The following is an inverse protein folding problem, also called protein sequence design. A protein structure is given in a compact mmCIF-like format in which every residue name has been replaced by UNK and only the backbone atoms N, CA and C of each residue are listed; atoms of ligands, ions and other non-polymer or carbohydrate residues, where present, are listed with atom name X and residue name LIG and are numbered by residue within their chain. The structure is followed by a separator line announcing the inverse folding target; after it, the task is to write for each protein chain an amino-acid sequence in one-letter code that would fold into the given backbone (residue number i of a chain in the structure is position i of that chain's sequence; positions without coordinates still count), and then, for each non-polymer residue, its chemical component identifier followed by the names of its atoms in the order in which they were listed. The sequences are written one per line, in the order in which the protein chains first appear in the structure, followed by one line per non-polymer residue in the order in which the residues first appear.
data_IF_042634980723
#
_entry.id   IF_042634980723
#
_cell.length_a   1.000
_cell.length_b   1.000
_cell.length_c   1.000
_cell.angle_alpha   90.00
_cell.angle_beta   90.00
_cell.angle_gamma   90.00
#
_symmetry.space_group_name_H-M   'P 1'
#
loop_
_entity.id
_entity.type
_entity.pdbx_description
1 polymer ?
#
# COMPACT_ATOMS: atom_id res chain seq x y z
N UNK A 1 17.43 6.31 -28.51
CA UNK A 1 17.71 6.37 -26.88
C UNK A 1 17.24 7.02 -26.23
N UNK A 2 15.63 6.97 -25.42
CA UNK A 2 15.35 7.60 -24.80
C UNK A 2 15.66 7.25 -23.16
N UNK A 3 16.44 8.17 -21.97
CA UNK A 3 16.77 7.79 -21.07
C UNK A 3 16.20 7.68 -20.02
N UNK A 4 16.04 6.14 -19.90
CA UNK A 4 15.59 5.81 -18.32
C UNK A 4 15.70 5.79 -17.13
N UNK A 5 16.77 7.25 -16.79
CA UNK A 5 16.75 7.90 -15.41
C UNK A 5 15.77 9.25 -15.16
N UNK A 6 14.88 9.60 -16.30
CA UNK A 6 13.88 10.32 -16.15
C UNK A 6 12.78 10.22 -15.21
N UNK A 7 11.95 8.56 -15.70
CA UNK A 7 10.74 8.12 -15.61
C UNK A 7 10.73 7.27 -13.95
N UNK A 8 12.24 6.88 -13.44
CA UNK A 8 12.27 6.89 -12.04
C UNK A 8 12.17 7.79 -11.23
N UNK A 9 12.72 9.29 -11.54
CA UNK A 9 12.44 10.21 -10.76
C UNK A 9 10.70 10.68 -10.62
N UNK A 10 9.85 10.78 -12.36
CA UNK A 10 8.59 11.03 -11.64
C UNK A 10 8.13 9.75 -10.33
N UNK A 11 7.97 8.73 -11.02
CA UNK A 11 7.45 7.83 -9.92
C UNK A 11 8.12 7.79 -8.66
N UNK A 12 9.18 8.22 -8.16
CA UNK A 12 9.47 8.76 -7.28
C UNK A 12 9.04 9.96 -6.43
N UNK A 13 8.48 11.06 -7.01
CA UNK A 13 8.42 12.03 -6.71
C UNK A 13 6.61 11.95 -6.35
N UNK A 14 6.39 10.88 -7.61
CA UNK A 14 4.83 10.72 -7.21
C UNK A 14 4.65 9.95 -5.86
N UNK A 15 5.30 8.95 -5.23
CA UNK A 15 5.40 8.07 -4.21
C UNK A 15 5.72 8.91 -2.69
N UNK A 16 6.31 10.33 -3.36
CA UNK A 16 6.83 11.43 -2.02
C UNK A 16 5.93 12.64 -1.81
N UNK A 17 5.16 13.07 -2.68
CA UNK A 17 4.00 13.66 -2.64
C UNK A 17 2.81 12.91 -2.15
N UNK A 18 2.93 11.11 -2.32
CA UNK A 18 1.44 10.65 -1.57
C UNK A 18 1.93 10.42 -0.09
N UNK A 19 2.68 10.30 0.26
CA UNK A 19 3.20 10.11 1.13
C UNK A 19 3.60 12.00 2.61
N UNK A 20 4.15 12.75 1.65
CA UNK A 20 3.92 14.41 2.39
C UNK A 20 2.37 15.24 2.50
N UNK A 21 1.35 14.48 1.42
CA UNK A 21 0.09 14.70 1.78
C UNK A 21 -0.13 14.10 3.06
N UNK A 22 -0.26 12.81 3.35
CA UNK A 22 -0.77 12.12 4.64
C UNK A 22 -0.04 12.53 5.93
N UNK A 23 1.13 13.06 5.96
CA UNK A 23 1.54 13.77 6.91
C UNK A 23 1.33 15.22 7.69
N UNK A 24 0.63 15.88 6.17
CA UNK A 24 0.00 16.60 6.94
C UNK A 24 -1.72 16.71 7.24
N UNK A 25 -1.95 15.80 6.86
CA UNK A 25 -3.19 15.68 7.66
C UNK A 25 -3.30 14.90 8.50
N UNK A 26 -2.11 14.17 8.88
CA UNK A 26 -1.92 13.64 10.46
C UNK A 26 -1.55 14.71 11.60
N UNK A 27 -0.90 15.16 10.69
CA UNK A 27 -0.47 16.51 11.98
C UNK A 27 -1.63 17.62 12.15
N UNK A 28 -2.46 17.90 11.52
CA UNK A 28 -3.81 18.36 11.45
C UNK A 28 -5.23 17.87 12.52
N UNK A 29 -4.69 16.67 12.61
CA UNK A 29 -5.78 15.41 12.99
C UNK A 29 -4.80 15.58 14.66
N UNK A 30 -3.83 15.64 15.17
CA UNK A 30 -2.59 15.20 16.39
C UNK A 30 -2.81 16.61 16.48
N UNK A 31 -3.07 17.57 16.10
CA UNK A 31 -3.53 19.63 16.89
C UNK A 31 -4.96 19.14 17.20
N UNK A 32 -5.93 18.60 16.93
CA UNK A 32 -7.15 18.53 17.21
C UNK A 32 -7.70 17.52 18.19
N UNK A 33 -6.98 16.61 18.57
CA UNK A 33 -7.47 16.03 19.68
C UNK A 33 -6.06 15.50 21.08
N UNK A 34 -6.04 16.74 21.54
CA UNK A 34 -5.25 16.72 23.05
C UNK A 34 -5.90 15.97 24.03
N UNK A 35 -5.61 14.96 24.38
CA UNK A 35 -4.99 13.91 25.66
C UNK A 35 -4.18 15.26 26.49
N UNK A 36 -4.03 15.60 27.50
CA UNK A 36 -2.81 15.79 28.04
C UNK A 36 -1.76 14.71 27.78
N UNK A 37 -0.11 15.89 27.48
CA UNK A 37 0.85 15.03 26.96
C UNK A 37 1.13 13.86 28.19
N UNK A 38 1.28 12.28 28.11
CA UNK A 38 1.54 11.62 29.11
C UNK A 38 3.06 11.86 29.81
N UNK A 39 3.18 11.85 30.83
CA UNK A 39 4.32 12.21 32.07
C UNK A 39 5.87 11.70 31.53
N UNK A 40 6.79 13.03 31.50
CA UNK A 40 7.79 12.47 30.89
C UNK A 40 7.98 11.49 31.35
N UNK A 41 8.04 10.86 32.41
CA UNK A 41 8.77 8.91 32.53
C UNK A 41 8.19 8.05 31.57
N UNK A 42 7.09 8.52 30.80
CA UNK A 42 6.34 7.18 30.05
C UNK A 42 6.69 6.99 28.75
N UNK A 43 7.45 8.47 28.12
CA UNK A 43 8.23 8.99 26.56
C UNK A 43 9.24 7.98 26.43
N UNK A 44 10.40 7.92 27.52
CA UNK A 44 11.64 7.13 26.82
C UNK A 44 11.46 6.05 26.29
N UNK A 45 10.84 4.79 26.77
CA UNK A 45 10.79 3.62 25.69
C UNK A 45 10.38 3.42 24.28
N UNK A 46 8.99 4.73 24.26
CA UNK A 46 8.67 5.18 23.00
C UNK A 46 9.57 6.17 21.91
N UNK A 47 9.62 7.02 22.73
CA UNK A 47 11.25 7.96 21.68
C UNK A 47 12.31 7.12 21.48
N UNK A 48 12.71 6.20 22.17
CA UNK A 48 13.63 5.16 21.93
C UNK A 48 13.37 4.26 20.86
N UNK A 49 12.27 3.62 20.96
CA UNK A 49 11.43 3.18 19.31
C UNK A 49 11.15 3.29 18.41
N UNK A 50 10.82 4.93 18.60
CA UNK A 50 10.55 5.54 17.25
C UNK A 50 12.05 5.94 16.76
N UNK A 51 13.43 6.37 17.49
CA UNK A 51 14.60 7.13 17.17
C UNK A 51 14.92 5.60 16.09
N UNK A 52 14.70 4.07 16.98
CA UNK A 52 15.47 3.22 16.16
C UNK A 52 14.79 2.72 14.77
N UNK A 53 13.36 3.10 15.07
CA UNK A 53 13.06 2.77 13.73
C UNK A 53 13.27 3.90 12.66
N UNK A 54 13.82 5.43 12.44
CA UNK A 54 14.20 6.11 12.49
C UNK A 54 15.32 5.51 11.23
N UNK A 55 16.32 5.31 12.27
CA UNK A 55 17.73 5.06 11.90
C UNK A 55 17.88 3.20 11.44
N UNK A 56 16.50 2.87 11.05
CA UNK A 56 16.62 1.64 10.35
C UNK A 56 15.65 2.29 8.69
N UNK A 57 15.15 3.35 8.80
CA UNK A 57 14.62 3.65 7.58
C UNK A 57 15.54 4.45 7.27
N UNK A 58 16.04 5.36 7.69
CA UNK A 58 17.40 5.93 7.00
C UNK A 58 18.64 4.96 6.60
N UNK A 59 18.84 4.02 7.18
CA UNK A 59 19.77 3.03 6.54
C UNK A 59 19.28 2.25 5.41
N UNK A 60 17.74 2.15 5.18
CA UNK A 60 17.58 1.88 3.86
C UNK A 60 17.44 2.70 2.95
N UNK A 61 17.31 3.64 3.07
CA UNK A 61 17.23 5.19 2.20
C UNK A 61 18.68 4.72 1.92
N UNK A 62 19.54 5.29 2.22
CA UNK A 62 20.89 5.41 2.03
C UNK A 62 21.57 4.15 1.93
N UNK A 63 21.15 3.30 1.72
CA UNK A 63 21.67 2.09 1.01
C UNK A 63 21.56 1.76 -0.15
N UNK A 64 22.68 1.10 -1.01
CA UNK A 64 22.44 1.09 -2.36
C UNK A 64 21.27 0.25 -2.94
N UNK A 65 20.94 0.71 -4.17
CA UNK A 65 19.18 -0.59 -4.25
C UNK A 65 19.64 -1.95 -3.99
N UNK A 66 21.09 -2.61 -4.34
CA UNK A 66 21.43 -4.36 -4.38
C UNK A 66 21.87 -4.65 -2.63
N UNK A 67 22.01 -3.55 -1.56
CA UNK A 67 22.15 -3.84 -0.12
C UNK A 67 20.37 -3.87 0.20
N UNK A 68 19.70 -2.86 -0.66
CA UNK A 68 18.24 -3.00 0.23
C UNK A 68 17.56 -4.33 -0.26
N UNK A 69 17.34 -4.87 -1.57
CA UNK A 69 17.29 -6.08 -2.77
C UNK A 69 17.69 -7.22 -1.74
N UNK A 70 19.13 -7.66 -1.38
CA UNK A 70 19.51 -8.32 -0.81
C UNK A 70 19.01 -8.80 1.03
N UNK A 71 18.61 -7.68 1.39
CA UNK A 71 18.12 -7.65 2.51
C UNK A 71 16.51 -8.20 3.11
N UNK A 72 15.41 -7.72 1.81
CA UNK A 72 14.34 -7.97 1.42
C UNK A 72 14.35 -9.29 1.07
N UNK A 73 15.29 -10.30 0.06
CA UNK A 73 15.33 -11.58 0.01
C UNK A 73 15.72 -12.40 0.80
N UNK A 74 16.63 -11.44 1.94
CA UNK A 74 16.44 -12.21 3.82
C UNK A 74 15.61 -12.57 3.88
N UNK A 75 14.76 -11.73 4.29
CA UNK A 75 13.77 -11.27 5.11
C UNK A 75 12.38 -11.97 4.49
N UNK A 76 12.10 -12.45 3.13
CA UNK A 76 11.75 -13.08 2.67
C UNK A 76 12.00 -14.14 2.55
N UNK A 77 12.34 -14.89 3.51
CA UNK A 77 13.52 -16.42 3.44
C UNK A 77 13.98 -17.14 2.45
N UNK A 78 14.37 -15.97 1.18
CA UNK A 78 14.83 -16.78 0.10
C UNK A 78 13.99 -17.22 -1.18
N UNK A 79 12.76 -17.04 -0.85
CA UNK A 79 11.78 -17.28 -2.05
C UNK A 79 11.37 -16.10 -2.66
N UNK A 80 12.20 -15.62 -3.10
CA UNK A 80 11.89 -14.54 -4.23
C UNK A 80 11.40 -15.45 -5.65
N UNK A 81 10.20 -15.76 -6.06
CA UNK A 81 10.15 -16.12 -7.23
C UNK A 81 11.06 -15.56 -8.38
N UNK A 82 11.79 -16.34 -8.90
CA UNK A 82 12.65 -16.88 -10.06
C UNK A 82 12.06 -16.01 -11.48
N UNK A 83 10.85 -15.49 -11.26
CA UNK A 83 9.94 -15.22 -12.62
C UNK A 83 11.03 -14.68 -12.97
N UNK A 84 11.03 -14.32 -14.25
CA UNK A 84 12.25 -13.65 -15.25
C UNK A 84 11.03 -12.58 -15.83
N UNK A 85 11.21 -11.59 -14.84
CA UNK A 85 10.10 -10.62 -15.25
C UNK A 85 10.65 -9.49 -16.38
N UNK A 86 12.14 -10.02 -17.23
CA UNK A 86 12.64 -8.38 -17.88
C UNK A 86 11.49 -8.44 -19.00
N UNK A 87 11.08 -9.14 -19.41
CA UNK A 87 9.99 -9.23 -20.40
C UNK A 87 8.30 -8.61 -20.18
N UNK A 88 8.49 -7.95 -18.72
CA UNK A 88 7.32 -7.21 -18.55
C UNK A 88 7.65 -5.91 -18.52
N UNK A 89 6.70 -5.26 -19.28
CA UNK A 89 6.74 -3.45 -20.35
C UNK A 89 5.60 -2.62 -19.80
N UNK A 90 4.26 -3.58 -18.99
CA UNK A 90 3.33 -2.60 -18.74
C UNK A 90 2.70 -3.14 -17.37
N UNK A 91 2.86 -2.13 -16.44
CA UNK A 91 2.42 -2.08 -14.91
C UNK A 91 0.47 -1.38 -15.02
N UNK A 92 -0.35 -2.71 -14.92
CA UNK A 92 -1.34 -2.33 -14.56
C UNK A 92 -1.71 -2.63 -13.26
N UNK A 93 -1.82 -1.04 -12.70
CA UNK A 93 -2.24 -0.92 -10.88
C UNK A 93 -3.99 -0.65 -10.77
N UNK A 94 -4.09 -1.61 -10.12
CA UNK A 94 -5.69 -1.39 -9.21
C UNK A 94 -5.42 -0.62 -7.68
N UNK A 95 -5.92 0.77 -7.96
CA UNK A 95 -5.75 1.52 -6.31
C UNK A 95 -7.14 0.60 -5.51
N UNK A 96 -6.59 0.53 -4.38
CA UNK A 96 -7.51 0.32 -3.17
C UNK A 96 -7.99 1.38 -2.80
N UNK A 97 -9.35 1.51 -2.43
CA UNK A 97 -10.46 2.19 -2.07
C UNK A 97 -11.56 1.75 -0.88
N UNK A 98 -11.11 -0.03 -1.36
CA UNK A 98 -12.21 -0.74 -0.16
C UNK A 98 -11.32 -1.50 0.32
N UNK A 99 -12.06 -1.81 1.72
CA UNK A 99 -11.77 -3.47 1.96
C UNK A 99 -13.21 -4.34 2.19
N UNK A 100 -12.65 -5.46 1.29
CA UNK A 100 -13.62 -6.36 2.13
C UNK A 100 -13.40 -7.41 3.08
N UNK A 101 -14.40 -6.97 4.36
CA UNK A 101 -14.53 -7.74 5.24
C UNK A 101 -14.96 -8.81 5.88
N UNK A 102 -15.29 -9.88 4.52
CA UNK A 102 -15.97 -10.80 4.66
C UNK A 102 -15.20 -11.98 4.56
N UNK A 103 -15.58 -13.46 4.70
CA UNK A 103 -14.31 -14.23 4.67
C UNK A 103 -15.13 -15.40 3.68
N UNK A 104 -16.11 -15.14 2.79
CA UNK A 104 -16.53 -16.02 1.45
C UNK A 104 -15.96 -15.17 0.68
N UNK A 105 -14.95 -15.09 -0.13
CA UNK A 105 -14.91 -14.07 -1.16
C UNK A 105 -15.60 -14.27 -2.64
N UNK A 106 -16.10 -15.83 -3.30
CA UNK A 106 -16.49 -16.55 -4.01
C UNK A 106 -17.98 -15.44 -4.34
N UNK A 107 -18.45 -15.09 -3.54
CA UNK A 107 -19.43 -14.17 -3.42
C UNK A 107 -19.34 -12.31 -2.80
N UNK A 108 -18.26 -12.67 -2.78
CA UNK A 108 -17.75 -10.64 -2.47
C UNK A 108 -18.44 -9.50 -3.14
N UNK A 109 -18.64 -10.02 -4.46
CA UNK A 109 -19.02 -8.97 -5.75
C UNK A 109 -20.68 -8.83 -5.18
N UNK A 110 -21.26 -9.57 -4.37
CA UNK A 110 -22.91 -9.78 -4.10
C UNK A 110 -22.91 -9.29 -2.71
N UNK A 111 -22.19 -9.42 -1.63
CA UNK A 111 -21.80 -8.68 -0.52
C UNK A 111 -21.43 -7.30 -0.58
N UNK A 112 -22.33 -6.23 -1.04
CA UNK A 112 -21.82 -5.02 -0.50
C UNK A 112 -21.84 -4.24 0.99
N UNK A 113 -22.62 -5.01 2.02
CA UNK A 113 -22.71 -4.82 3.18
C UNK A 113 -21.45 -5.38 3.96
N UNK A 114 -20.51 -6.23 3.20
CA UNK A 114 -19.60 -6.68 4.12
C UNK A 114 -18.01 -6.05 3.25
N UNK A 115 -18.54 -5.50 2.20
CA UNK A 115 -17.67 -3.90 2.05
C UNK A 115 -17.67 -3.14 3.22
N UNK A 116 -16.27 -2.82 3.85
CA UNK A 116 -16.39 -1.34 4.60
C UNK A 116 -16.22 -0.20 3.43
N UNK A 117 -17.41 0.43 3.88
CA UNK A 117 -18.11 1.76 2.91
C UNK A 117 -17.74 3.15 3.84
N UNK A 118 -17.47 4.35 3.59
CA UNK A 118 -17.67 5.35 4.49
C UNK A 118 -18.90 5.89 3.36
N UNK A 119 -19.91 6.70 4.38
CA UNK A 119 -21.19 7.10 3.66
C UNK A 119 -20.86 7.59 1.96
N UNK A 120 -20.24 8.26 1.90
CA UNK A 120 -19.92 9.10 1.47
C UNK A 120 -19.43 7.97 -0.72
N UNK A 121 -19.17 6.89 0.06
CA UNK A 121 -18.69 5.84 -0.98
C UNK A 121 -19.44 4.56 -1.03
N UNK A 122 -21.09 4.85 -0.42
CA UNK A 122 -21.89 3.43 -0.76
C UNK A 122 -22.09 3.57 -2.32
N UNK A 123 -22.54 4.44 -2.76
CA UNK A 123 -22.82 4.93 -4.52
C UNK A 123 -21.81 4.52 -5.27
N UNK A 124 -20.46 3.83 -4.57
CA UNK A 124 -19.13 3.74 -5.72
C UNK A 124 -19.03 2.26 -5.25
N UNK A 125 -19.78 1.57 -4.81
CA UNK A 125 -19.90 -0.10 -4.32
C UNK A 125 -19.10 -0.89 -5.65
N UNK A 126 -20.27 -0.79 -6.98
CA UNK A 126 -19.70 -1.25 -8.01
C UNK A 126 -18.57 -0.75 -8.95
N UNK A 127 -18.55 0.48 -8.87
CA UNK A 127 -17.35 1.00 -9.74
C UNK A 127 -15.64 0.18 -8.80
N UNK A 128 -16.27 -0.04 -7.55
CA UNK A 128 -14.80 -0.86 -7.33
C UNK A 128 -14.92 -2.28 -7.54
N UNK A 129 -15.77 -2.42 -7.32
CA UNK A 129 -15.88 -4.06 -8.13
C UNK A 129 -15.53 -4.12 -9.69
N UNK A 130 -15.70 -2.81 -10.73
CA UNK A 130 -15.36 -3.09 -11.80
C UNK A 130 -13.69 -2.63 -11.93
N UNK A 131 -13.64 -1.65 -10.97
CA UNK A 131 -11.80 -1.47 -11.47
C UNK A 131 -11.26 -2.64 -10.98
N UNK A 132 -11.57 -3.20 -9.90
CA UNK A 132 -11.01 -4.70 -9.86
C UNK A 132 -10.95 -5.65 -11.29
N UNK A 133 -12.24 -5.62 -11.93
CA UNK A 133 -12.41 -6.67 -12.92
C UNK A 133 -11.94 -6.06 -13.72
N UNK A 134 -11.60 -5.07 -14.39
CA UNK A 134 -10.81 -4.45 -15.26
C UNK A 134 -9.30 -4.28 -15.47
N UNK A 135 -8.76 -4.25 -14.15
CA UNK A 135 -7.48 -4.72 -13.73
C UNK A 135 -7.01 -5.71 -14.26
N UNK A 136 -8.20 -6.61 -13.74
CA UNK A 136 -7.49 -8.66 -14.27
C UNK A 136 -8.15 -8.87 -15.44
N UNK A 137 -8.67 -8.06 -16.10
CA UNK A 137 -8.95 -8.34 -17.30
C UNK A 137 -8.14 -7.97 -18.01
N UNK A 138 -7.50 -6.56 -18.22
CA UNK A 138 -6.04 -6.09 -18.57
C UNK A 138 -4.82 -6.98 -18.45
N UNK A 139 -5.12 -6.77 -17.36
CA UNK A 139 -3.70 -8.25 -16.83
C UNK A 139 -3.71 -9.45 -17.62
N UNK A 140 -4.56 -10.17 -17.77
CA UNK A 140 -5.26 -11.17 -18.88
C UNK A 140 -4.73 -11.25 -20.09
N UNK A 141 -5.89 -10.11 -20.65
CA UNK A 141 -5.37 -9.91 -21.69
C UNK A 141 -3.77 -9.29 -22.72
N UNK A 142 -2.96 -8.84 -21.37
CA UNK A 142 -1.80 -8.34 -22.08
C UNK A 142 -0.79 -9.22 -20.92
N UNK A 143 0.18 -10.35 -21.80
CA UNK A 143 0.93 -11.19 -20.78
C UNK A 143 2.54 -10.50 -21.12
N UNK A 144 2.50 -9.03 -21.39
CA UNK A 144 3.57 -8.19 -20.80
C UNK A 144 3.59 -7.68 -20.34
N UNK A 145 1.90 -7.27 -18.89
CA UNK A 145 2.00 -6.57 -17.78
C UNK A 145 2.14 -7.43 -16.41
N UNK A 146 2.55 -6.59 -15.12
CA UNK A 146 2.23 -6.93 -14.04
C UNK A 146 0.97 -6.24 -13.54
N UNK A 147 0.02 -6.90 -13.07
CA UNK A 147 -0.75 -6.81 -12.06
C UNK A 147 -0.30 -6.74 -10.64
N UNK A 148 -0.55 -4.90 -10.29
CA UNK A 148 -0.55 -4.47 -8.58
C UNK A 148 -1.82 -4.18 -8.36
N UNK A 149 -2.63 -5.03 -7.64
CA UNK A 149 -3.11 -4.17 -6.16
C UNK A 149 -2.37 -3.69 -4.94
N UNK A 150 -3.01 -2.09 -5.25
CA UNK A 150 -2.00 -1.54 -4.06
C UNK A 150 -2.98 -1.00 -2.89
N UNK A 151 -2.81 -0.82 -2.17
CA UNK A 151 -3.44 -0.08 -0.88
C UNK A 151 -3.49 -0.64 0.50
N UNK A 152 -3.22 -0.17 1.59
CA UNK A 152 -2.68 -0.15 2.89
C UNK A 152 -3.85 -0.85 3.77
N UNK A 153 -3.05 -0.92 5.26
CA UNK A 153 -4.40 -1.31 6.08
C UNK A 153 -4.82 0.58 6.70
N UNK A 154 -5.75 1.58 5.57
CA UNK A 154 -6.19 2.55 5.99
C UNK A 154 -7.04 2.44 7.10
N UNK A 155 -8.00 1.45 7.10
CA UNK A 155 -9.03 1.74 7.81
C UNK A 155 -9.28 0.77 9.49
N UNK A 156 -8.49 1.37 10.07
CA UNK A 156 -8.86 0.67 11.47
C UNK A 156 -9.87 -0.11 11.75
N UNK A 157 -11.23 0.33 11.46
CA UNK A 157 -12.14 -0.38 11.65
C UNK A 157 -12.65 -1.63 10.70
N UNK A 158 -11.80 -1.69 9.95
CA UNK A 158 -11.69 -2.74 8.93
C UNK A 158 -10.91 -4.10 9.03
N UNK A 159 -10.06 -3.70 10.53
CA UNK A 159 -9.53 -5.11 11.13
C UNK A 159 -7.57 -4.95 10.18
N UNK A 160 -6.82 -5.80 10.50
CA UNK A 160 -5.93 -5.87 10.11
C UNK A 160 -5.49 -6.50 8.51
N UNK A 161 -6.40 -6.29 7.54
CA UNK A 161 -6.72 -6.52 6.11
C UNK A 161 -6.35 -5.52 5.53
N UNK A 162 -5.62 -5.58 4.49
CA UNK A 162 -5.42 -3.75 3.60
C UNK A 162 -6.15 -4.14 2.69
N UNK A 163 -6.12 -2.75 2.07
CA UNK A 163 -7.26 -2.85 0.43
C UNK A 163 -6.71 -3.95 -0.47
N UNK A 164 -5.28 -3.95 -0.68
CA UNK A 164 -4.52 -4.72 -1.84
C UNK A 164 -4.86 -6.48 -1.49
N UNK A 165 -4.78 -6.80 0.05
CA UNK A 165 -4.95 -7.34 0.11
C UNK A 165 -6.66 -8.24 0.01
N UNK A 166 -7.27 -7.43 0.41
CA UNK A 166 -8.83 -8.01 -0.07
C UNK A 166 -9.31 -7.82 -1.61
N UNK A 167 -8.24 -6.74 -2.76
CA UNK A 167 -8.86 -7.22 -4.25
C UNK A 167 -7.55 -8.63 -4.61
N UNK A 168 -7.45 -8.75 -4.10
CA UNK A 168 -6.31 -9.68 -4.48
C UNK A 168 -6.95 -11.25 -4.09
N UNK A 169 -7.51 -10.77 -3.13
CA UNK A 169 -8.54 -12.15 -2.65
C UNK A 169 -10.00 -12.89 -2.92
N UNK A 170 -10.15 -11.26 -3.62
CA UNK A 170 -11.84 -11.24 -4.65
C UNK A 170 -11.62 -11.71 -5.55
#
# INVERSE_FOLDING_TARGET
MISKRGELRVILLLMIAMGLGWLLILARIADSMSPEPPSAADQGPLNHEKERIKDKLSSFSEAPASRSWRLMEKSLGGYVPTSDWSNLTHLIMVAGHTVYMGTDFTNAGSQGDRWFLYDYQRDQFDWFLQHITAGVKLAHEDPASLLLFSGGATRILAGPRTEAQSYWLY
#
